data_IF_710354991145
#
_entry.id   IF_710354991145
#
_cell.length_a   1.000
_cell.length_b   1.000
_cell.length_c   1.000
_cell.angle_alpha   90.00
_cell.angle_beta   90.00
_cell.angle_gamma   90.00
#
_symmetry.space_group_name_H-M   'P 1'
#
loop_
_entity.id
_entity.type
_entity.pdbx_description
1 polymer ?
2 non-polymer ?
3 non-polymer ?
4 non-polymer ?
5 water ?
#
# COMPACT_ATOMS: atom_id res chain seq x y z
N UNK A 1 33.84 10.49 23.91
CA UNK A 1 34.75 9.45 23.39
C UNK A 1 34.37 9.18 21.95
N UNK A 2 35.30 9.44 21.05
CA UNK A 2 35.06 9.28 19.63
C UNK A 2 34.67 7.84 19.26
N UNK A 3 35.38 6.87 19.81
CA UNK A 3 35.12 5.47 19.49
C UNK A 3 33.79 4.96 20.00
N UNK A 4 33.28 5.54 21.08
CA UNK A 4 31.98 5.13 21.62
C UNK A 4 30.89 5.64 20.69
N UNK A 5 31.04 6.87 20.20
CA UNK A 5 30.04 7.45 19.30
C UNK A 5 30.01 6.70 17.98
N UNK A 6 31.18 6.31 17.50
CA UNK A 6 31.28 5.54 16.25
C UNK A 6 30.58 4.20 16.39
N UNK A 7 30.77 3.53 17.52
CA UNK A 7 30.13 2.23 17.74
C UNK A 7 28.62 2.40 17.86
N UNK A 8 28.17 3.51 18.44
CA UNK A 8 26.73 3.74 18.54
C UNK A 8 26.20 4.00 17.14
N UNK A 9 26.97 4.72 16.35
CA UNK A 9 26.56 5.00 14.97
C UNK A 9 26.38 3.74 14.17
N UNK A 10 27.28 2.78 14.37
CA UNK A 10 27.19 1.52 13.66
C UNK A 10 25.89 0.81 14.07
N UNK A 11 25.58 0.83 15.36
CA UNK A 11 24.36 0.18 15.87
C UNK A 11 23.09 0.89 15.36
N UNK A 12 23.15 2.20 15.24
CA UNK A 12 22.01 2.98 14.76
C UNK A 12 21.75 2.62 13.29
N UNK A 13 22.83 2.55 12.51
CA UNK A 13 22.76 2.23 11.09
C UNK A 13 22.22 0.80 10.87
N UNK A 14 22.74 -0.15 11.63
CA UNK A 14 22.28 -1.53 11.49
C UNK A 14 20.81 -1.68 11.90
N UNK A 15 20.40 -0.95 12.93
CA UNK A 15 19.02 -1.00 13.37
C UNK A 15 18.13 -0.45 12.26
N UNK A 16 18.62 0.58 11.58
CA UNK A 16 17.90 1.20 10.48
C UNK A 16 17.80 0.26 9.27
N UNK A 17 18.87 -0.49 9.01
CA UNK A 17 18.87 -1.43 7.90
C UNK A 17 17.84 -2.51 8.14
N UNK A 18 17.74 -2.95 9.39
CA UNK A 18 16.77 -3.97 9.75
C UNK A 18 15.35 -3.42 9.66
N UNK A 19 15.16 -2.20 10.14
CA UNK A 19 13.82 -1.61 10.08
C UNK A 19 13.36 -1.32 8.65
N UNK A 20 14.28 -0.95 7.77
CA UNK A 20 13.90 -0.70 6.38
C UNK A 20 13.55 -2.02 5.69
N UNK A 21 14.26 -3.07 6.08
CA UNK A 21 14.00 -4.38 5.50
C UNK A 21 12.58 -4.82 5.91
N UNK A 22 12.21 -4.58 7.17
CA UNK A 22 10.87 -4.94 7.67
C UNK A 22 9.78 -4.13 6.96
N UNK A 23 10.06 -2.85 6.74
CA UNK A 23 9.11 -1.98 6.05
C UNK A 23 8.88 -2.52 4.63
N UNK A 24 9.96 -2.93 3.96
CA UNK A 24 9.83 -3.49 2.61
C UNK A 24 9.02 -4.81 2.65
N UNK A 25 9.27 -5.66 3.65
CA UNK A 25 8.53 -6.91 3.76
C UNK A 25 7.04 -6.66 4.02
N UNK A 26 6.73 -5.72 4.91
CA UNK A 26 5.34 -5.41 5.22
C UNK A 26 4.63 -4.83 4.00
N UNK A 27 5.34 -3.99 3.25
CA UNK A 27 4.74 -3.41 2.04
C UNK A 27 4.43 -4.48 1.01
N UNK A 28 5.39 -5.37 0.75
CA UNK A 28 5.17 -6.43 -0.23
C UNK A 28 3.98 -7.28 0.24
N UNK A 29 3.92 -7.59 1.54
CA UNK A 29 2.80 -8.37 2.11
C UNK A 29 1.49 -7.64 1.87
N UNK A 30 1.47 -6.33 2.12
CA UNK A 30 0.27 -5.52 1.94
C UNK A 30 -0.14 -5.42 0.47
N UNK A 31 0.82 -5.59 -0.43
CA UNK A 31 0.51 -5.52 -1.86
C UNK A 31 0.11 -6.86 -2.43
N UNK A 32 0.08 -7.89 -1.58
CA UNK A 32 -0.35 -9.20 -2.03
C UNK A 32 0.70 -10.26 -2.29
N UNK A 33 1.96 -9.99 -1.94
CA UNK A 33 3.01 -10.97 -2.17
C UNK A 33 2.76 -12.23 -1.36
N UNK A 34 2.70 -13.37 -2.04
CA UNK A 34 2.47 -14.65 -1.41
C UNK A 34 3.85 -15.20 -1.04
N UNK A 35 3.90 -16.02 0.02
CA UNK A 35 5.18 -16.57 0.46
C UNK A 35 5.90 -17.33 -0.64
N UNK A 36 7.18 -17.03 -0.81
CA UNK A 36 7.99 -17.69 -1.82
C UNK A 36 7.60 -17.42 -3.26
N UNK A 37 6.70 -16.46 -3.46
CA UNK A 37 6.25 -16.10 -4.81
C UNK A 37 6.68 -14.68 -5.13
N UNK A 38 6.95 -14.41 -6.39
CA UNK A 38 7.34 -13.04 -6.72
C UNK A 38 6.02 -12.27 -6.69
N UNK A 39 6.08 -10.96 -6.60
CA UNK A 39 4.82 -10.24 -6.58
C UNK A 39 4.74 -9.18 -7.66
N UNK A 40 3.53 -8.81 -8.02
CA UNK A 40 3.29 -7.86 -9.09
C UNK A 40 2.59 -6.62 -8.58
N UNK A 41 2.94 -5.48 -9.16
CA UNK A 41 2.37 -4.20 -8.76
C UNK A 41 2.15 -3.33 -10.02
N UNK A 42 1.13 -2.49 -9.96
CA UNK A 42 0.82 -1.59 -11.07
C UNK A 42 0.27 -0.30 -10.50
N UNK A 43 0.53 0.82 -11.18
CA UNK A 43 -0.04 2.09 -10.75
C UNK A 43 -1.24 2.36 -11.69
N UNK A 44 -1.54 1.37 -12.54
CA UNK A 44 -2.64 1.45 -13.51
C UNK A 44 -2.43 2.47 -14.64
N UNK A 45 -1.21 2.95 -14.79
CA UNK A 45 -0.90 3.92 -15.85
C UNK A 45 -0.58 3.18 -17.16
N UNK A 46 -1.03 3.72 -18.29
CA UNK A 46 -0.74 3.11 -19.59
C UNK A 46 0.36 3.92 -20.28
N UNK A 47 1.35 3.22 -20.83
CA UNK A 47 2.48 3.89 -21.48
C UNK A 47 3.15 2.93 -22.45
N UNK A 48 4.04 3.45 -23.33
CA UNK A 48 4.75 2.61 -24.29
C UNK A 48 5.67 1.66 -23.54
N UNK A 49 6.07 0.57 -24.17
CA UNK A 49 6.91 -0.44 -23.54
C UNK A 49 8.25 0.07 -23.02
N UNK A 50 8.93 0.94 -23.75
CA UNK A 50 10.20 1.45 -23.28
C UNK A 50 10.06 2.17 -21.93
N UNK A 51 8.93 2.86 -21.72
CA UNK A 51 8.70 3.56 -20.47
C UNK A 51 8.40 2.59 -19.33
N UNK A 52 7.65 1.54 -19.63
CA UNK A 52 7.34 0.56 -18.58
C UNK A 52 8.67 -0.06 -18.14
N UNK A 53 9.51 -0.43 -19.09
CA UNK A 53 10.79 -1.04 -18.77
C UNK A 53 11.63 -0.13 -17.89
N UNK A 54 11.67 1.14 -18.25
CA UNK A 54 12.44 2.14 -17.51
C UNK A 54 11.93 2.29 -16.07
N UNK A 55 10.61 2.35 -15.94
CA UNK A 55 9.96 2.50 -14.65
C UNK A 55 10.26 1.30 -13.74
N UNK A 56 9.96 0.08 -14.18
CA UNK A 56 10.23 -1.09 -13.35
C UNK A 56 11.71 -1.21 -13.01
N UNK A 57 12.57 -0.96 -13.97
CA UNK A 57 14.00 -1.05 -13.73
C UNK A 57 14.43 -0.07 -12.63
N UNK A 58 13.86 1.13 -12.65
CA UNK A 58 14.20 2.14 -11.65
C UNK A 58 13.76 1.71 -10.24
N UNK A 59 12.75 0.83 -10.18
CA UNK A 59 12.23 0.32 -8.91
C UNK A 59 12.91 -0.99 -8.55
N UNK A 60 13.93 -1.36 -9.33
CA UNK A 60 14.66 -2.59 -9.11
C UNK A 60 13.79 -3.85 -9.31
N UNK A 61 12.96 -3.79 -10.35
CA UNK A 61 12.12 -4.92 -10.71
C UNK A 61 12.23 -5.03 -12.24
N UNK A 62 11.29 -5.72 -12.86
CA UNK A 62 11.29 -5.86 -14.30
C UNK A 62 9.84 -5.87 -14.73
N UNK A 63 9.60 -5.68 -16.03
CA UNK A 63 8.24 -5.73 -16.54
C UNK A 63 7.77 -7.16 -16.22
N UNK A 64 6.55 -7.29 -15.72
CA UNK A 64 6.01 -8.60 -15.35
C UNK A 64 6.16 -9.70 -16.42
N UNK A 65 6.57 -10.88 -15.98
CA UNK A 65 6.77 -12.04 -16.84
C UNK A 65 6.03 -13.26 -16.28
N UNK A 66 5.02 -13.77 -16.99
CA UNK A 66 4.29 -14.95 -16.49
C UNK A 66 5.14 -16.19 -16.84
N UNK A 67 5.56 -16.95 -15.84
CA UNK A 67 6.38 -18.16 -16.07
C UNK A 67 5.50 -19.42 -16.07
N UNK A 68 4.24 -19.26 -15.69
CA UNK A 68 3.30 -20.37 -15.65
C UNK A 68 1.89 -19.81 -15.54
N UNK A 69 0.90 -20.70 -15.53
CA UNK A 69 -0.50 -20.26 -15.46
C UNK A 69 -0.89 -19.51 -14.19
N UNK A 70 -0.31 -19.89 -13.05
CA UNK A 70 -0.62 -19.21 -11.80
C UNK A 70 -0.17 -17.76 -11.86
N UNK A 71 1.09 -17.56 -12.27
CA UNK A 71 1.64 -16.22 -12.37
C UNK A 71 0.86 -15.40 -13.40
N UNK A 72 0.43 -16.07 -14.48
CA UNK A 72 -0.32 -15.37 -15.54
C UNK A 72 -1.65 -14.87 -14.96
N UNK A 73 -2.29 -15.69 -14.14
CA UNK A 73 -3.55 -15.32 -13.54
C UNK A 73 -3.33 -14.18 -12.55
N UNK A 74 -2.24 -14.25 -11.80
CA UNK A 74 -1.91 -13.21 -10.82
C UNK A 74 -1.69 -11.86 -11.51
N UNK A 75 -1.00 -11.89 -12.66
CA UNK A 75 -0.74 -10.66 -13.42
C UNK A 75 -2.05 -10.09 -13.97
N UNK A 76 -2.91 -10.96 -14.48
CA UNK A 76 -4.20 -10.57 -15.02
C UNK A 76 -5.05 -9.84 -13.96
N UNK A 77 -5.08 -10.38 -12.76
CA UNK A 77 -5.87 -9.80 -11.65
C UNK A 77 -5.33 -8.42 -11.29
N UNK A 78 -4.01 -8.31 -11.20
CA UNK A 78 -3.37 -7.04 -10.87
C UNK A 78 -3.61 -5.99 -11.94
N UNK A 79 -3.37 -6.36 -13.20
CA UNK A 79 -3.51 -5.44 -14.33
C UNK A 79 -4.93 -4.94 -14.59
N UNK A 80 -5.90 -5.86 -14.59
CA UNK A 80 -7.30 -5.50 -14.83
C UNK A 80 -7.57 -5.08 -16.28
N UNK A 81 -6.52 -4.82 -17.06
CA UNK A 81 -6.64 -4.42 -18.45
C UNK A 81 -5.44 -4.92 -19.24
N UNK A 82 -5.34 -4.56 -20.51
CA UNK A 82 -4.21 -5.02 -21.31
C UNK A 82 -2.93 -4.46 -20.70
N UNK A 83 -1.90 -5.29 -20.62
CA UNK A 83 -0.64 -4.87 -20.02
C UNK A 83 0.56 -5.52 -20.70
N UNK A 84 1.65 -4.78 -20.81
CA UNK A 84 2.86 -5.33 -21.41
C UNK A 84 3.48 -6.39 -20.51
N UNK A 85 4.14 -7.35 -21.13
CA UNK A 85 4.83 -8.41 -20.39
C UNK A 85 6.31 -8.22 -20.76
N UNK A 86 7.20 -8.73 -19.92
CA UNK A 86 8.62 -8.62 -20.18
C UNK A 86 9.10 -9.64 -21.22
N UNK A 87 8.44 -9.65 -22.36
CA UNK A 87 8.73 -10.59 -23.44
C UNK A 87 8.69 -9.85 -24.78
N UNK A 88 9.70 -10.05 -25.63
CA UNK A 88 9.73 -9.39 -26.94
C UNK A 88 10.52 -10.23 -27.95
N UNK A 89 10.38 -9.89 -29.23
CA UNK A 89 11.13 -10.60 -30.26
C UNK A 89 11.83 -9.50 -31.05
N UNK A 90 12.25 -8.47 -30.30
CA UNK A 90 12.96 -7.31 -30.87
C UNK A 90 14.34 -7.64 -31.43
N UNK A 91 15.03 -8.57 -30.77
CA UNK A 91 16.38 -8.95 -31.18
C UNK A 91 16.42 -9.77 -32.46
N UNK A 92 15.53 -10.75 -32.55
CA UNK A 92 15.47 -11.62 -33.73
C UNK A 92 14.00 -11.92 -33.98
N UNK A 93 13.46 -11.34 -35.04
CA UNK A 93 12.05 -11.50 -35.38
C UNK A 93 11.64 -12.96 -35.32
N UNK A 94 10.56 -13.23 -34.58
CA UNK A 94 10.06 -14.60 -34.48
C UNK A 94 10.51 -15.34 -33.24
N UNK A 95 11.63 -14.94 -32.66
CA UNK A 95 12.13 -15.60 -31.46
C UNK A 95 11.92 -14.75 -30.22
N UNK A 96 10.84 -15.01 -29.49
CA UNK A 96 10.57 -14.25 -28.28
C UNK A 96 11.51 -14.60 -27.15
N UNK A 97 12.00 -13.57 -26.46
CA UNK A 97 12.93 -13.73 -25.37
C UNK A 97 12.44 -12.93 -24.16
N UNK A 98 12.81 -13.35 -22.97
CA UNK A 98 12.47 -12.60 -21.79
C UNK A 98 13.40 -11.40 -21.78
N UNK A 99 12.92 -10.26 -21.32
CA UNK A 99 13.75 -9.05 -21.27
C UNK A 99 14.98 -9.30 -20.41
N UNK A 100 14.88 -10.23 -19.48
CA UNK A 100 16.00 -10.56 -18.59
C UNK A 100 16.89 -11.68 -19.14
N UNK A 101 16.60 -12.13 -20.37
CA UNK A 101 17.39 -13.18 -20.99
C UNK A 101 16.71 -14.54 -21.10
N UNK A 102 16.97 -15.23 -22.20
CA UNK A 102 16.40 -16.56 -22.39
C UNK A 102 15.22 -16.64 -23.33
N UNK A 103 15.08 -17.78 -24.00
CA UNK A 103 13.98 -17.99 -24.93
C UNK A 103 12.69 -18.26 -24.19
N UNK A 104 11.59 -17.79 -24.76
CA UNK A 104 10.27 -17.98 -24.19
C UNK A 104 9.99 -19.48 -24.07
N UNK A 105 9.47 -19.91 -22.92
CA UNK A 105 9.11 -21.31 -22.74
C UNK A 105 7.59 -21.31 -22.58
N UNK A 106 7.11 -21.16 -21.35
CA UNK A 106 5.68 -21.11 -21.14
C UNK A 106 5.08 -19.95 -21.92
N UNK A 107 3.92 -20.17 -22.53
CA UNK A 107 3.23 -19.11 -23.30
C UNK A 107 1.72 -19.28 -23.19
N UNK A 108 0.97 -18.23 -23.50
CA UNK A 108 -0.48 -18.29 -23.41
C UNK A 108 -1.11 -17.47 -24.53
N UNK A 109 -0.59 -17.66 -25.74
CA UNK A 109 -1.03 -16.95 -26.93
C UNK A 109 -2.51 -17.14 -27.30
N UNK A 110 -3.15 -16.07 -27.76
CA UNK A 110 -4.53 -16.18 -28.24
C UNK A 110 -4.39 -16.93 -29.56
N UNK A 111 -5.48 -17.54 -30.02
CA UNK A 111 -5.41 -18.27 -31.28
C UNK A 111 -4.97 -17.33 -32.39
N UNK A 112 -4.08 -17.82 -33.25
CA UNK A 112 -3.55 -17.06 -34.39
C UNK A 112 -2.54 -15.95 -34.01
N UNK A 113 -1.99 -16.02 -32.80
CA UNK A 113 -0.97 -15.06 -32.35
C UNK A 113 0.21 -15.93 -31.89
N UNK A 114 1.44 -15.39 -31.94
CA UNK A 114 1.83 -14.05 -32.38
C UNK A 114 1.78 -14.00 -33.91
N UNK A 115 1.56 -12.82 -34.48
CA UNK A 115 1.49 -12.70 -35.93
C UNK A 115 2.28 -11.55 -36.54
N UNK A 116 3.04 -10.83 -35.71
CA UNK A 116 3.87 -9.69 -36.17
C UNK A 116 3.05 -8.91 -37.20
N UNK A 117 1.84 -8.54 -36.80
CA UNK A 117 0.91 -7.86 -37.69
C UNK A 117 1.34 -6.55 -38.32
N UNK A 118 1.02 -6.43 -39.61
CA UNK A 118 1.34 -5.22 -40.36
C UNK A 118 2.81 -4.89 -40.43
N UNK A 119 3.14 -3.63 -40.12
CA UNK A 119 4.52 -3.17 -40.13
C UNK A 119 5.36 -3.91 -39.10
N UNK A 120 4.69 -4.62 -38.20
CA UNK A 120 5.41 -5.38 -37.19
C UNK A 120 4.95 -5.19 -35.76
N UNK A 121 5.14 -6.25 -34.97
CA UNK A 121 4.78 -6.25 -33.56
C UNK A 121 5.85 -7.05 -32.85
N UNK A 122 6.60 -6.36 -31.96
CA UNK A 122 7.68 -7.02 -31.24
C UNK A 122 7.49 -7.11 -29.74
N UNK A 123 6.41 -6.51 -29.23
CA UNK A 123 6.11 -6.58 -27.81
C UNK A 123 4.91 -7.49 -27.58
N UNK A 124 4.61 -7.74 -26.32
CA UNK A 124 3.53 -8.63 -25.95
C UNK A 124 2.65 -8.07 -24.83
N UNK A 125 1.33 -8.18 -24.99
CA UNK A 125 0.41 -7.74 -23.96
C UNK A 125 -0.45 -8.92 -23.50
N UNK A 126 -0.78 -8.92 -22.21
CA UNK A 126 -1.67 -9.93 -21.68
C UNK A 126 -2.98 -9.17 -21.82
N UNK A 127 -4.00 -9.80 -22.41
CA UNK A 127 -5.28 -9.13 -22.61
C UNK A 127 -6.48 -9.86 -22.00
N UNK A 128 -7.54 -10.03 -22.79
CA UNK A 128 -8.78 -10.69 -22.36
C UNK A 128 -8.59 -12.17 -22.01
N UNK A 129 -9.13 -12.56 -20.85
CA UNK A 129 -9.03 -13.92 -20.38
C UNK A 129 -7.60 -14.26 -20.03
N UNK A 130 -6.73 -13.25 -20.04
CA UNK A 130 -5.34 -13.49 -19.73
C UNK A 130 -4.53 -14.02 -20.89
N UNK A 131 -5.14 -14.15 -22.07
CA UNK A 131 -4.43 -14.63 -23.25
C UNK A 131 -3.46 -13.55 -23.70
N UNK A 132 -2.54 -13.91 -24.60
CA UNK A 132 -1.52 -12.99 -25.09
C UNK A 132 -1.62 -12.60 -26.56
N UNK A 133 -1.20 -11.37 -26.85
CA UNK A 133 -1.19 -10.87 -28.21
C UNK A 133 0.09 -10.08 -28.44
N UNK A 134 0.78 -10.29 -29.57
CA UNK A 134 1.98 -9.49 -29.79
C UNK A 134 1.47 -8.17 -30.33
N UNK A 135 2.10 -7.07 -29.92
CA UNK A 135 1.64 -5.74 -30.32
C UNK A 135 2.84 -4.79 -30.49
N UNK A 136 2.60 -3.65 -31.10
CA UNK A 136 3.66 -2.68 -31.27
C UNK A 136 4.14 -2.17 -29.91
N UNK A 137 5.46 -2.13 -29.72
CA UNK A 137 6.08 -1.65 -28.50
C UNK A 137 5.76 -0.18 -28.29
N UNK A 138 5.34 0.51 -29.34
CA UNK A 138 5.03 1.94 -29.26
C UNK A 138 3.65 2.22 -28.72
N UNK A 139 2.79 1.20 -28.72
CA UNK A 139 1.44 1.36 -28.20
C UNK A 139 1.55 1.53 -26.68
N UNK A 140 0.52 2.07 -26.07
CA UNK A 140 0.52 2.30 -24.63
C UNK A 140 -0.38 1.30 -23.92
N UNK A 141 0.21 0.52 -23.02
CA UNK A 141 -0.56 -0.44 -22.27
C UNK A 141 -0.14 -0.32 -20.80
N UNK A 142 -0.95 -0.90 -19.91
CA UNK A 142 -0.73 -0.82 -18.46
C UNK A 142 0.64 -1.30 -18.00
N UNK A 143 1.26 -0.49 -17.14
CA UNK A 143 2.58 -0.77 -16.57
C UNK A 143 2.46 -1.68 -15.35
N UNK A 144 2.99 -2.89 -15.46
CA UNK A 144 2.95 -3.85 -14.37
C UNK A 144 4.37 -4.35 -14.16
N UNK A 145 4.84 -4.25 -12.93
CA UNK A 145 6.20 -4.68 -12.59
C UNK A 145 6.16 -5.93 -11.74
N UNK A 146 7.24 -6.69 -11.79
CA UNK A 146 7.33 -7.86 -10.94
C UNK A 146 8.58 -7.72 -10.09
N UNK A 147 8.52 -8.26 -8.89
CA UNK A 147 9.65 -8.23 -7.97
C UNK A 147 9.90 -9.66 -7.50
N UNK A 148 11.15 -10.03 -7.22
CA UNK A 148 11.57 -11.37 -6.80
C UNK A 148 10.83 -12.04 -5.65
N UNK A 149 10.76 -13.37 -5.72
CA UNK A 149 10.10 -14.16 -4.69
C UNK A 149 10.84 -14.04 -3.38
N UNK B 1 37.68 18.43 12.89
CA UNK B 1 37.02 17.83 11.70
C UNK B 1 36.29 16.55 12.06
N UNK B 2 37.03 15.53 12.50
CA UNK B 2 36.42 14.24 12.86
C UNK B 2 35.18 14.36 13.74
N UNK B 3 35.27 15.11 14.83
CA UNK B 3 34.13 15.26 15.71
C UNK B 3 32.97 15.95 14.99
N UNK B 4 33.29 16.88 14.10
CA UNK B 4 32.27 17.59 13.33
C UNK B 4 31.63 16.66 12.30
N UNK B 5 32.42 15.81 11.66
CA UNK B 5 31.89 14.91 10.66
C UNK B 5 30.96 13.91 11.35
N UNK B 6 31.35 13.46 12.53
CA UNK B 6 30.58 12.48 13.28
C UNK B 6 29.24 13.10 13.72
N UNK B 7 29.29 14.33 14.19
CA UNK B 7 28.08 15.03 14.63
C UNK B 7 27.14 15.23 13.45
N UNK B 8 27.68 15.64 12.31
CA UNK B 8 26.83 15.85 11.12
C UNK B 8 26.21 14.54 10.63
N UNK B 9 26.93 13.43 10.81
CA UNK B 9 26.39 12.13 10.40
C UNK B 9 25.33 11.65 11.39
N UNK B 10 25.49 12.00 12.67
CA UNK B 10 24.48 11.61 13.67
C UNK B 10 23.20 12.38 13.36
N UNK B 11 23.34 13.58 12.82
CA UNK B 11 22.18 14.38 12.47
C UNK B 11 21.48 13.78 11.22
N UNK B 12 22.28 13.26 10.29
CA UNK B 12 21.73 12.63 9.07
C UNK B 12 20.97 11.35 9.45
N UNK B 13 21.52 10.61 10.39
CA UNK B 13 20.87 9.38 10.84
C UNK B 13 19.52 9.66 11.51
N UNK B 14 19.47 10.71 12.33
CA UNK B 14 18.23 11.07 13.00
C UNK B 14 17.15 11.47 11.98
N UNK B 15 17.56 12.21 10.96
CA UNK B 15 16.65 12.64 9.91
C UNK B 15 16.12 11.45 9.13
N UNK B 16 17.01 10.48 8.87
CA UNK B 16 16.66 9.29 8.14
C UNK B 16 15.68 8.42 8.95
N UNK B 17 15.89 8.33 10.25
CA UNK B 17 15.00 7.56 11.11
C UNK B 17 13.61 8.17 11.13
N UNK B 18 13.54 9.51 11.07
CA UNK B 18 12.25 10.19 11.04
C UNK B 18 11.57 9.96 9.71
N UNK B 19 12.35 9.99 8.63
CA UNK B 19 11.80 9.77 7.31
C UNK B 19 11.26 8.34 7.17
N UNK B 20 11.96 7.36 7.75
CA UNK B 20 11.47 5.99 7.67
C UNK B 20 10.16 5.85 8.46
N UNK B 21 10.07 6.52 9.60
CA UNK B 21 8.85 6.43 10.38
C UNK B 21 7.71 7.07 9.58
N UNK B 22 8.02 8.14 8.84
CA UNK B 22 7.02 8.81 8.00
C UNK B 22 6.55 7.83 6.91
N UNK B 23 7.50 7.08 6.33
CA UNK B 23 7.15 6.09 5.31
C UNK B 23 6.20 5.02 5.86
N UNK B 24 6.44 4.60 7.09
CA UNK B 24 5.60 3.60 7.74
C UNK B 24 4.19 4.17 7.98
N UNK B 25 4.11 5.45 8.36
CA UNK B 25 2.84 6.10 8.61
C UNK B 25 2.00 6.27 7.35
N UNK B 26 2.64 6.76 6.30
CA UNK B 26 1.96 6.96 5.04
C UNK B 26 1.49 5.61 4.51
N UNK B 27 2.35 4.59 4.59
CA UNK B 27 1.93 3.28 4.12
C UNK B 27 0.69 2.75 4.86
N UNK B 28 0.72 2.83 6.18
CA UNK B 28 -0.41 2.35 6.99
C UNK B 28 -1.69 3.13 6.63
N UNK B 29 -1.55 4.44 6.48
CA UNK B 29 -2.67 5.31 6.12
C UNK B 29 -3.23 4.86 4.77
N UNK B 30 -2.36 4.68 3.79
CA UNK B 30 -2.80 4.28 2.46
C UNK B 30 -3.46 2.90 2.47
N UNK B 31 -3.10 2.07 3.44
CA UNK B 31 -3.69 0.74 3.51
C UNK B 31 -4.91 0.69 4.42
N UNK B 32 -5.46 1.86 4.75
CA UNK B 32 -6.66 1.94 5.56
C UNK B 32 -6.61 2.09 7.06
N UNK B 33 -5.44 2.27 7.66
CA UNK B 33 -5.36 2.41 9.10
C UNK B 33 -6.11 3.65 9.60
N UNK B 34 -7.03 3.44 10.54
CA UNK B 34 -7.81 4.53 11.10
C UNK B 34 -7.11 5.11 12.33
N UNK B 35 -7.29 6.40 12.56
CA UNK B 35 -6.69 7.10 13.70
C UNK B 35 -6.97 6.37 15.01
N UNK B 36 -5.94 6.18 15.82
CA UNK B 36 -6.11 5.52 17.10
C UNK B 36 -6.64 4.10 17.04
N UNK B 37 -6.54 3.46 15.87
CA UNK B 37 -7.01 2.09 15.71
C UNK B 37 -5.87 1.19 15.23
N UNK B 38 -5.95 -0.09 15.57
CA UNK B 38 -4.92 -1.02 15.15
C UNK B 38 -4.96 -1.16 13.64
N UNK B 39 -3.82 -1.48 13.05
CA UNK B 39 -3.70 -1.65 11.61
C UNK B 39 -3.81 -3.13 11.25
N UNK B 40 -4.85 -3.51 10.51
CA UNK B 40 -5.06 -4.89 10.07
C UNK B 40 -4.72 -5.01 8.58
N UNK B 41 -3.97 -6.04 8.22
CA UNK B 41 -3.59 -6.22 6.82
C UNK B 41 -3.43 -7.69 6.44
N UNK B 42 -3.65 -7.99 5.16
CA UNK B 42 -3.52 -9.36 4.69
C UNK B 42 -2.94 -9.39 3.28
N UNK B 43 -2.31 -10.50 2.91
CA UNK B 43 -1.79 -10.63 1.54
C UNK B 43 -2.75 -11.58 0.81
N UNK B 44 -3.83 -11.96 1.48
CA UNK B 44 -4.86 -12.84 0.94
C UNK B 44 -4.40 -14.28 0.70
N UNK B 45 -3.37 -14.71 1.42
CA UNK B 45 -2.86 -16.07 1.29
C UNK B 45 -3.40 -16.94 2.43
N UNK B 46 -3.84 -18.15 2.08
CA UNK B 46 -4.37 -19.08 3.07
C UNK B 46 -3.26 -20.06 3.45
N UNK B 47 -3.13 -20.32 4.74
CA UNK B 47 -2.07 -21.21 5.23
C UNK B 47 -2.41 -21.68 6.64
N UNK B 48 -1.67 -22.68 7.13
CA UNK B 48 -1.92 -23.20 8.49
C UNK B 48 -1.60 -22.13 9.53
N UNK B 49 -2.23 -22.26 10.69
CA UNK B 49 -2.06 -21.30 11.78
C UNK B 49 -0.59 -21.12 12.15
N UNK B 50 0.17 -22.21 12.20
CA UNK B 50 1.58 -22.10 12.57
C UNK B 50 2.29 -21.12 11.63
N UNK B 51 1.97 -21.21 10.35
CA UNK B 51 2.59 -20.32 9.36
C UNK B 51 2.13 -18.88 9.50
N UNK B 52 0.84 -18.67 9.79
CA UNK B 52 0.33 -17.30 9.98
C UNK B 52 1.08 -16.66 11.14
N UNK B 53 1.22 -17.38 12.26
CA UNK B 53 1.94 -16.83 13.41
C UNK B 53 3.38 -16.49 13.06
N UNK B 54 4.03 -17.35 12.27
CA UNK B 54 5.41 -17.13 11.89
C UNK B 54 5.52 -15.89 11.02
N UNK B 55 4.60 -15.79 10.07
CA UNK B 55 4.59 -14.67 9.15
C UNK B 55 4.35 -13.34 9.85
N UNK B 56 3.29 -13.22 10.64
CA UNK B 56 3.03 -11.96 11.33
C UNK B 56 4.21 -11.60 12.25
N UNK B 57 4.77 -12.60 12.93
CA UNK B 57 5.91 -12.36 13.83
C UNK B 57 7.10 -11.83 13.06
N UNK B 58 7.32 -12.33 11.85
CA UNK B 58 8.44 -11.86 11.06
C UNK B 58 8.27 -10.39 10.69
N UNK B 59 7.02 -9.94 10.59
CA UNK B 59 6.71 -8.56 10.25
C UNK B 59 6.59 -7.72 11.50
N UNK B 60 6.95 -8.31 12.64
CA UNK B 60 6.87 -7.65 13.93
C UNK B 60 5.45 -7.28 14.33
N UNK B 61 4.50 -8.09 13.89
CA UNK B 61 3.11 -7.87 14.26
C UNK B 61 2.63 -9.17 14.90
N UNK B 62 1.32 -9.37 14.95
CA UNK B 62 0.78 -10.62 15.51
C UNK B 62 -0.47 -11.01 14.74
N UNK B 63 -0.96 -12.23 14.93
CA UNK B 63 -2.17 -12.66 14.24
C UNK B 63 -3.31 -11.77 14.71
N UNK B 64 -4.15 -11.32 13.79
CA UNK B 64 -5.25 -10.41 14.14
C UNK B 64 -6.13 -10.93 15.28
N UNK B 65 -6.46 -10.02 16.20
CA UNK B 65 -7.31 -10.32 17.35
C UNK B 65 -8.38 -9.25 17.54
N UNK B 66 -9.65 -9.64 17.45
CA UNK B 66 -10.74 -8.68 17.63
C UNK B 66 -11.02 -8.52 19.14
N UNK B 67 -10.74 -7.34 19.69
CA UNK B 67 -10.97 -7.10 21.12
C UNK B 67 -12.41 -6.64 21.38
N UNK B 68 -13.11 -6.27 20.32
CA UNK B 68 -14.49 -5.80 20.44
C UNK B 68 -15.20 -5.92 19.09
N UNK B 69 -16.47 -5.56 19.06
CA UNK B 69 -17.26 -5.67 17.83
C UNK B 69 -16.72 -4.81 16.68
N UNK B 70 -16.22 -3.63 17.01
CA UNK B 70 -15.68 -2.74 16.01
C UNK B 70 -14.44 -3.33 15.33
N UNK B 71 -13.53 -3.86 16.13
CA UNK B 71 -12.34 -4.47 15.56
C UNK B 71 -12.70 -5.72 14.78
N UNK B 72 -13.70 -6.46 15.27
CA UNK B 72 -14.12 -7.68 14.60
C UNK B 72 -14.59 -7.36 13.19
N UNK B 73 -15.35 -6.28 13.04
CA UNK B 73 -15.85 -5.87 11.73
C UNK B 73 -14.70 -5.41 10.85
N UNK B 74 -13.75 -4.68 11.42
CA UNK B 74 -12.60 -4.20 10.67
C UNK B 74 -11.80 -5.37 10.11
N UNK B 75 -11.61 -6.42 10.92
CA UNK B 75 -10.88 -7.60 10.49
C UNK B 75 -11.67 -8.32 9.39
N UNK B 76 -12.99 -8.38 9.57
CA UNK B 76 -13.85 -9.02 8.58
C UNK B 76 -13.72 -8.38 7.19
N UNK B 77 -13.72 -7.05 7.15
CA UNK B 77 -13.62 -6.35 5.88
C UNK B 77 -12.26 -6.53 5.21
N UNK B 78 -11.21 -6.67 6.01
CA UNK B 78 -9.88 -6.85 5.45
C UNK B 78 -9.68 -8.27 4.92
N UNK B 79 -10.12 -9.25 5.69
CA UNK B 79 -9.97 -10.64 5.30
C UNK B 79 -10.76 -11.01 4.05
N UNK B 80 -12.03 -10.64 4.01
CA UNK B 80 -12.89 -10.96 2.87
C UNK B 80 -13.35 -12.43 2.88
N UNK B 81 -12.55 -13.29 3.50
CA UNK B 81 -12.85 -14.73 3.60
C UNK B 81 -12.51 -15.24 4.99
N UNK B 82 -12.56 -16.55 5.17
CA UNK B 82 -12.26 -17.15 6.46
C UNK B 82 -10.80 -16.87 6.80
N UNK B 83 -10.55 -16.43 8.04
CA UNK B 83 -9.20 -16.09 8.47
C UNK B 83 -8.96 -16.47 9.92
N UNK B 84 -7.76 -16.96 10.21
CA UNK B 84 -7.40 -17.30 11.59
C UNK B 84 -7.33 -16.06 12.47
N UNK B 85 -7.69 -16.23 13.75
CA UNK B 85 -7.60 -15.14 14.69
C UNK B 85 -6.52 -15.58 15.70
N UNK B 86 -5.93 -14.62 16.43
CA UNK B 86 -4.90 -14.97 17.38
C UNK B 86 -5.47 -15.52 18.69
N UNK B 87 -6.24 -16.59 18.58
CA UNK B 87 -6.90 -17.19 19.73
C UNK B 87 -6.87 -18.71 19.62
N UNK B 88 -6.62 -19.42 20.72
CA UNK B 88 -6.62 -20.89 20.71
C UNK B 88 -6.96 -21.41 22.11
N UNK B 89 -7.38 -22.67 22.20
CA UNK B 89 -7.69 -23.26 23.51
C UNK B 89 -6.84 -24.53 23.68
N UNK B 90 -5.59 -24.43 23.24
CA UNK B 90 -4.62 -25.52 23.32
C UNK B 90 -4.25 -25.92 24.76
N UNK B 91 -4.28 -24.97 25.68
CA UNK B 91 -3.93 -25.26 27.08
C UNK B 91 -5.05 -26.03 27.80
N UNK B 92 -6.21 -25.40 27.94
CA UNK B 92 -7.36 -26.06 28.56
C UNK B 92 -8.50 -25.97 27.57
N UNK B 93 -9.05 -27.13 27.22
CA UNK B 93 -10.12 -27.20 26.25
C UNK B 93 -11.28 -26.31 26.71
N UNK B 94 -11.77 -25.48 25.80
CA UNK B 94 -12.87 -24.59 26.15
C UNK B 94 -12.40 -23.24 26.66
N UNK B 95 -11.14 -23.19 27.10
CA UNK B 95 -10.60 -21.94 27.62
C UNK B 95 -9.78 -21.25 26.53
N UNK B 96 -10.41 -20.40 25.74
CA UNK B 96 -9.66 -19.71 24.70
C UNK B 96 -8.82 -18.58 25.25
N UNK B 97 -7.61 -18.48 24.72
CA UNK B 97 -6.64 -17.48 25.15
C UNK B 97 -6.02 -16.80 23.94
N UNK B 98 -5.68 -15.53 24.10
CA UNK B 98 -5.05 -14.79 23.02
C UNK B 98 -3.64 -15.31 22.89
N UNK B 99 -3.11 -15.36 21.67
CA UNK B 99 -1.74 -15.81 21.48
C UNK B 99 -0.76 -14.87 22.18
N UNK B 100 -1.19 -13.64 22.45
CA UNK B 100 -0.30 -12.69 23.16
C UNK B 100 -0.52 -12.69 24.67
N UNK B 101 -1.35 -13.62 25.14
CA UNK B 101 -1.60 -13.73 26.57
C UNK B 101 -2.95 -13.25 27.04
N UNK B 102 -3.49 -13.90 28.07
CA UNK B 102 -4.78 -13.48 28.59
C UNK B 102 -5.98 -14.25 28.11
N UNK B 103 -7.03 -14.26 28.92
CA UNK B 103 -8.25 -14.96 28.61
C UNK B 103 -9.11 -14.16 27.66
N UNK B 104 -9.81 -14.89 26.81
CA UNK B 104 -10.69 -14.30 25.82
C UNK B 104 -11.75 -13.43 26.49
N UNK B 105 -11.88 -12.17 26.05
CA UNK B 105 -12.90 -11.29 26.58
C UNK B 105 -14.04 -11.34 25.54
N UNK B 106 -14.02 -10.44 24.55
CA UNK B 106 -15.05 -10.42 23.52
C UNK B 106 -15.01 -11.68 22.64
N UNK B 107 -16.18 -12.14 22.20
CA UNK B 107 -16.26 -13.31 21.34
C UNK B 107 -17.49 -13.15 20.45
N UNK B 108 -17.49 -13.80 19.29
CA UNK B 108 -18.61 -13.68 18.38
C UNK B 108 -18.87 -15.04 17.74
N UNK B 109 -19.03 -16.06 18.58
CA UNK B 109 -19.27 -17.42 18.11
C UNK B 109 -20.51 -17.62 17.27
N UNK B 110 -20.40 -18.55 16.32
CA UNK B 110 -21.52 -18.90 15.45
C UNK B 110 -22.38 -19.92 16.22
N UNK B 111 -23.65 -20.02 15.86
CA UNK B 111 -24.53 -20.96 16.53
C UNK B 111 -23.92 -22.35 16.57
N UNK B 112 -23.94 -22.95 17.76
CA UNK B 112 -23.40 -24.30 17.97
C UNK B 112 -21.88 -24.39 17.94
N UNK B 113 -21.22 -23.24 18.07
CA UNK B 113 -19.76 -23.19 18.09
C UNK B 113 -19.39 -22.52 19.42
N UNK B 114 -18.22 -22.86 19.98
CA UNK B 114 -17.22 -23.81 19.50
C UNK B 114 -17.64 -25.26 19.82
N UNK B 115 -17.33 -26.19 18.93
CA UNK B 115 -17.68 -27.60 19.14
C UNK B 115 -16.50 -28.56 19.15
N UNK B 116 -15.29 -28.02 19.02
CA UNK B 116 -14.08 -28.84 19.04
C UNK B 116 -14.36 -30.10 18.21
N UNK B 117 -14.96 -29.88 17.04
CA UNK B 117 -15.36 -30.95 16.13
C UNK B 117 -14.33 -32.02 15.78
N UNK B 118 -14.83 -33.25 15.65
CA UNK B 118 -14.00 -34.39 15.29
C UNK B 118 -12.81 -34.67 16.19
N UNK B 119 -11.65 -34.83 15.57
CA UNK B 119 -10.42 -35.09 16.31
C UNK B 119 -10.00 -33.89 17.17
N UNK B 120 -10.74 -32.78 17.05
CA UNK B 120 -10.41 -31.62 17.83
C UNK B 120 -10.14 -30.38 17.00
N UNK B 121 -10.52 -29.23 17.56
CA UNK B 121 -10.34 -27.93 16.92
C UNK B 121 -9.91 -26.95 18.00
N UNK B 122 -8.64 -26.56 17.99
CA UNK B 122 -8.14 -25.61 18.99
C UNK B 122 -7.81 -24.21 18.44
N UNK B 123 -8.05 -24.00 17.15
CA UNK B 123 -7.84 -22.68 16.57
C UNK B 123 -9.18 -22.04 16.27
N UNK B 124 -9.16 -20.78 15.87
CA UNK B 124 -10.37 -20.03 15.60
C UNK B 124 -10.29 -19.23 14.30
N UNK B 125 -11.38 -19.25 13.53
CA UNK B 125 -11.43 -18.49 12.29
C UNK B 125 -12.64 -17.58 12.30
N UNK B 126 -12.48 -16.39 11.71
CA UNK B 126 -13.59 -15.48 11.58
C UNK B 126 -14.13 -15.85 10.18
N UNK B 127 -15.41 -16.18 10.10
CA UNK B 127 -16.02 -16.60 8.84
C UNK B 127 -17.11 -15.66 8.29
N UNK B 128 -18.18 -16.25 7.77
CA UNK B 128 -19.29 -15.47 7.20
C UNK B 128 -19.99 -14.55 8.21
N UNK B 129 -20.25 -13.32 7.79
CA UNK B 129 -20.92 -12.34 8.64
C UNK B 129 -20.08 -11.96 9.85
N UNK B 130 -18.82 -12.38 9.88
CA UNK B 130 -17.95 -12.06 10.99
C UNK B 130 -18.08 -12.94 12.21
N UNK B 131 -18.89 -13.99 12.11
CA UNK B 131 -19.08 -14.90 13.25
C UNK B 131 -17.82 -15.78 13.34
N UNK B 132 -17.67 -16.48 14.46
CA UNK B 132 -16.50 -17.33 14.68
C UNK B 132 -16.79 -18.82 14.65
N UNK B 133 -15.80 -19.61 14.26
CA UNK B 133 -15.90 -21.06 14.23
C UNK B 133 -14.57 -21.66 14.63
N UNK B 134 -14.54 -22.53 15.63
CA UNK B 134 -13.27 -23.15 15.97
C UNK B 134 -12.95 -24.14 14.87
N UNK B 135 -11.67 -24.31 14.57
CA UNK B 135 -11.26 -25.20 13.49
C UNK B 135 -9.87 -25.76 13.79
N UNK B 136 -9.47 -26.80 13.07
CA UNK B 136 -8.15 -27.37 13.28
C UNK B 136 -7.09 -26.33 12.91
N UNK B 137 -6.04 -26.28 13.72
CA UNK B 137 -4.94 -25.36 13.51
C UNK B 137 -4.14 -25.73 12.25
N UNK B 138 -4.29 -26.98 11.79
CA UNK B 138 -3.59 -27.45 10.60
C UNK B 138 -4.31 -27.11 9.30
N UNK B 139 -5.54 -26.60 9.40
CA UNK B 139 -6.29 -26.22 8.21
C UNK B 139 -5.72 -24.90 7.69
N UNK B 140 -5.95 -24.61 6.40
CA UNK B 140 -5.44 -23.39 5.79
C UNK B 140 -6.50 -22.31 5.67
N UNK B 141 -6.21 -21.15 6.25
CA UNK B 141 -7.14 -20.04 6.18
C UNK B 141 -6.33 -18.78 5.95
N UNK B 142 -7.00 -17.68 5.62
CA UNK B 142 -6.33 -16.42 5.34
C UNK B 142 -5.51 -15.84 6.48
N UNK B 143 -4.31 -15.38 6.13
CA UNK B 143 -3.39 -14.79 7.08
C UNK B 143 -3.66 -13.29 7.21
N UNK B 144 -4.06 -12.87 8.40
CA UNK B 144 -4.33 -11.47 8.67
C UNK B 144 -3.50 -11.05 9.88
N UNK B 145 -2.67 -10.03 9.70
CA UNK B 145 -1.83 -9.56 10.79
C UNK B 145 -2.32 -8.23 11.33
N UNK B 146 -1.98 -7.93 12.59
CA UNK B 146 -2.36 -6.66 13.16
C UNK B 146 -1.12 -5.98 13.67
N UNK B 147 -1.15 -4.66 13.64
CA UNK B 147 -0.06 -3.84 14.11
C UNK B 147 -0.73 -2.85 15.06
N UNK B 148 -0.01 -2.39 16.11
CA UNK B 148 -0.55 -1.46 17.09
C UNK B 148 -1.10 -0.12 16.58
N UNK B 149 -2.04 0.45 17.33
CA UNK B 149 -2.64 1.72 16.96
C UNK B 149 -1.58 2.82 16.99
N UNK C 1 41.83 3.03 11.55
CA UNK C 1 40.43 2.61 11.80
C UNK C 1 39.48 3.79 11.75
N UNK C 2 39.48 4.58 12.82
CA UNK C 2 38.60 5.74 12.96
C UNK C 2 38.14 6.43 11.68
N UNK C 3 39.07 7.04 10.93
CA UNK C 3 38.71 7.72 9.69
C UNK C 3 38.11 6.79 8.66
N UNK C 4 38.65 5.57 8.58
CA UNK C 4 38.13 4.61 7.62
C UNK C 4 36.68 4.22 7.95
N UNK C 5 36.43 3.88 9.21
CA UNK C 5 35.08 3.50 9.64
C UNK C 5 34.11 4.68 9.44
N UNK C 6 34.63 5.89 9.63
CA UNK C 6 33.82 7.09 9.49
C UNK C 6 33.43 7.26 8.02
N UNK C 7 34.39 7.01 7.13
CA UNK C 7 34.15 7.13 5.71
C UNK C 7 33.19 6.04 5.27
N UNK C 8 33.33 4.87 5.87
CA UNK C 8 32.44 3.78 5.52
C UNK C 8 31.02 4.10 5.92
N UNK C 9 30.83 4.61 7.14
CA UNK C 9 29.49 4.93 7.58
C UNK C 9 28.81 6.02 6.77
N UNK C 10 29.58 6.92 6.18
CA UNK C 10 29.01 7.96 5.34
C UNK C 10 28.44 7.26 4.09
N UNK C 11 29.15 6.25 3.60
CA UNK C 11 28.72 5.50 2.42
C UNK C 11 27.49 4.66 2.78
N UNK C 12 27.49 4.09 3.99
CA UNK C 12 26.37 3.28 4.46
C UNK C 12 25.12 4.16 4.56
N UNK C 13 25.31 5.39 5.02
CA UNK C 13 24.22 6.34 5.17
C UNK C 13 23.66 6.74 3.80
N UNK C 14 24.54 7.08 2.88
CA UNK C 14 24.08 7.46 1.54
C UNK C 14 23.36 6.28 0.87
N UNK C 15 23.85 5.08 1.13
CA UNK C 15 23.22 3.91 0.55
C UNK C 15 21.81 3.73 1.10
N UNK C 16 21.63 3.94 2.40
CA UNK C 16 20.31 3.82 3.01
C UNK C 16 19.37 4.91 2.52
N UNK C 17 19.91 6.10 2.29
CA UNK C 17 19.08 7.18 1.77
C UNK C 17 18.51 6.79 0.40
N UNK C 18 19.37 6.23 -0.46
CA UNK C 18 18.96 5.80 -1.80
C UNK C 18 17.92 4.71 -1.72
N UNK C 19 18.13 3.76 -0.82
CA UNK C 19 17.18 2.67 -0.65
C UNK C 19 15.84 3.18 -0.17
N UNK C 20 15.85 4.10 0.79
CA UNK C 20 14.57 4.63 1.29
C UNK C 20 13.86 5.43 0.21
N UNK C 21 14.59 6.17 -0.63
CA UNK C 21 13.97 6.91 -1.73
C UNK C 21 13.27 5.91 -2.64
N UNK C 22 13.94 4.80 -2.90
CA UNK C 22 13.42 3.73 -3.76
C UNK C 22 12.14 3.15 -3.16
N UNK C 23 12.18 2.89 -1.87
CA UNK C 23 11.02 2.35 -1.18
C UNK C 23 9.83 3.33 -1.33
N UNK C 24 10.10 4.63 -1.16
CA UNK C 24 9.04 5.63 -1.30
C UNK C 24 8.48 5.65 -2.73
N UNK C 25 9.34 5.51 -3.73
CA UNK C 25 8.92 5.48 -5.13
C UNK C 25 8.05 4.27 -5.40
N UNK C 26 8.44 3.13 -4.86
CA UNK C 26 7.67 1.91 -5.05
C UNK C 26 6.33 2.03 -4.34
N UNK C 27 6.32 2.60 -3.15
CA UNK C 27 5.06 2.75 -2.43
C UNK C 27 4.10 3.70 -3.17
N UNK C 28 4.64 4.80 -3.72
CA UNK C 28 3.78 5.73 -4.45
C UNK C 28 3.23 5.02 -5.71
N UNK C 29 4.08 4.27 -6.38
CA UNK C 29 3.66 3.53 -7.59
C UNK C 29 2.54 2.58 -7.23
N UNK C 30 2.73 1.80 -6.16
CA UNK C 30 1.73 0.83 -5.74
C UNK C 30 0.41 1.49 -5.36
N UNK C 31 0.47 2.75 -4.92
CA UNK C 31 -0.75 3.45 -4.55
C UNK C 31 -1.40 4.23 -5.70
N UNK C 32 -0.91 4.00 -6.91
CA UNK C 32 -1.52 4.65 -8.07
C UNK C 32 -0.92 5.95 -8.59
N UNK C 33 0.19 6.37 -8.00
CA UNK C 33 0.86 7.61 -8.43
C UNK C 33 1.20 7.53 -9.94
N UNK C 34 0.68 8.47 -10.71
CA UNK C 34 0.92 8.54 -12.16
C UNK C 34 2.12 9.44 -12.43
N UNK C 35 2.90 9.12 -13.46
CA UNK C 35 4.06 9.93 -13.79
C UNK C 35 3.71 11.41 -13.94
N UNK C 36 4.52 12.25 -13.33
CA UNK C 36 4.31 13.69 -13.40
C UNK C 36 3.02 14.23 -12.81
N UNK C 37 2.24 13.40 -12.14
CA UNK C 37 0.99 13.84 -11.54
C UNK C 37 1.08 13.80 -10.02
N UNK C 38 0.44 14.76 -9.36
CA UNK C 38 0.44 14.78 -7.91
C UNK C 38 -0.42 13.58 -7.49
N UNK C 39 -0.36 13.17 -6.25
CA UNK C 39 -1.18 12.04 -5.93
C UNK C 39 -1.90 12.18 -4.60
N UNK C 40 -3.13 11.72 -4.64
CA UNK C 40 -4.06 11.77 -3.53
C UNK C 40 -4.24 10.40 -2.91
N UNK C 41 -4.33 10.38 -1.58
CA UNK C 41 -4.45 9.13 -0.83
C UNK C 41 -5.44 9.29 0.32
N UNK C 42 -6.12 8.21 0.66
CA UNK C 42 -7.07 8.26 1.75
C UNK C 42 -7.07 6.95 2.50
N UNK C 43 -7.42 6.99 3.78
CA UNK C 43 -7.53 5.79 4.59
C UNK C 43 -9.04 5.51 4.73
N UNK C 44 -9.83 6.33 4.03
CA UNK C 44 -11.29 6.25 4.00
C UNK C 44 -11.97 6.62 5.30
N UNK C 45 -11.24 7.23 6.22
CA UNK C 45 -11.78 7.63 7.49
C UNK C 45 -12.44 9.00 7.34
N UNK C 46 -13.56 9.21 8.04
CA UNK C 46 -14.27 10.49 7.99
C UNK C 46 -14.02 11.19 9.32
N UNK C 47 -13.69 12.48 9.27
CA UNK C 47 -13.36 13.22 10.48
C UNK C 47 -13.49 14.74 10.24
N UNK C 48 -13.42 15.54 11.32
CA UNK C 48 -13.51 17.00 11.26
C UNK C 48 -12.32 17.57 10.50
N UNK C 49 -12.51 18.70 9.84
CA UNK C 49 -11.46 19.33 9.06
C UNK C 49 -10.14 19.50 9.81
N UNK C 50 -10.19 20.02 11.03
CA UNK C 50 -8.95 20.21 11.79
C UNK C 50 -8.16 18.91 11.92
N UNK C 51 -8.86 17.80 12.06
CA UNK C 51 -8.17 16.51 12.18
C UNK C 51 -7.59 16.07 10.84
N UNK C 52 -8.25 16.42 9.74
CA UNK C 52 -7.71 16.06 8.44
C UNK C 52 -6.41 16.84 8.26
N UNK C 53 -6.43 18.13 8.57
CA UNK C 53 -5.24 18.96 8.42
C UNK C 53 -4.07 18.44 9.23
N UNK C 54 -4.33 18.09 10.49
CA UNK C 54 -3.26 17.59 11.34
C UNK C 54 -2.75 16.28 10.81
N UNK C 55 -3.66 15.42 10.33
CA UNK C 55 -3.23 14.13 9.82
C UNK C 55 -2.38 14.30 8.56
N UNK C 56 -2.83 15.08 7.58
CA UNK C 56 -2.03 15.24 6.38
C UNK C 56 -0.72 15.94 6.70
N UNK C 57 -0.72 16.82 7.70
CA UNK C 57 0.51 17.51 8.10
C UNK C 57 1.54 16.51 8.63
N UNK C 58 1.10 15.53 9.42
CA UNK C 58 2.01 14.53 9.95
C UNK C 58 2.67 13.75 8.81
N UNK C 59 1.87 13.45 7.79
CA UNK C 59 2.37 12.69 6.64
C UNK C 59 3.15 13.57 5.69
N UNK C 60 3.37 14.81 6.08
CA UNK C 60 4.10 15.77 5.25
C UNK C 60 3.42 16.00 3.92
N UNK C 61 2.10 16.04 3.96
CA UNK C 61 1.31 16.30 2.76
C UNK C 61 0.35 17.43 3.10
N UNK C 62 -0.64 17.66 2.25
CA UNK C 62 -1.61 18.72 2.51
C UNK C 62 -3.02 18.22 2.21
N UNK C 63 -4.04 18.89 2.75
CA UNK C 63 -5.40 18.45 2.48
C UNK C 63 -5.58 18.67 0.99
N UNK C 64 -6.12 17.66 0.31
CA UNK C 64 -6.30 17.69 -1.12
C UNK C 64 -6.92 18.98 -1.67
N UNK C 65 -6.27 19.54 -2.68
CA UNK C 65 -6.74 20.76 -3.35
C UNK C 65 -6.74 20.57 -4.86
N UNK C 66 -7.91 20.58 -5.49
CA UNK C 66 -7.96 20.42 -6.95
C UNK C 66 -7.69 21.80 -7.57
N UNK C 67 -6.71 21.89 -8.47
CA UNK C 67 -6.36 23.15 -9.11
C UNK C 67 -7.00 23.26 -10.48
N UNK C 68 -7.58 22.17 -10.95
CA UNK C 68 -8.25 22.15 -12.24
C UNK C 68 -9.22 20.99 -12.28
N UNK C 69 -9.97 20.88 -13.36
CA UNK C 69 -10.97 19.82 -13.52
C UNK C 69 -10.41 18.40 -13.49
N UNK C 70 -9.15 18.24 -13.91
CA UNK C 70 -8.53 16.90 -13.92
C UNK C 70 -8.24 16.47 -12.49
N UNK C 71 -7.59 17.33 -11.73
CA UNK C 71 -7.26 17.02 -10.35
C UNK C 71 -8.54 16.87 -9.53
N UNK C 72 -9.57 17.62 -9.91
CA UNK C 72 -10.84 17.56 -9.20
C UNK C 72 -11.48 16.18 -9.38
N UNK C 73 -11.39 15.64 -10.59
CA UNK C 73 -11.95 14.32 -10.85
C UNK C 73 -11.09 13.29 -10.14
N UNK C 74 -9.77 13.50 -10.16
CA UNK C 74 -8.85 12.58 -9.49
C UNK C 74 -9.20 12.46 -8.00
N UNK C 75 -9.44 13.60 -7.34
CA UNK C 75 -9.79 13.59 -5.92
C UNK C 75 -11.11 12.86 -5.70
N UNK C 76 -12.08 13.10 -6.58
CA UNK C 76 -13.41 12.48 -6.49
C UNK C 76 -13.32 10.96 -6.52
N UNK C 77 -12.52 10.44 -7.44
CA UNK C 77 -12.33 9.00 -7.61
C UNK C 77 -11.65 8.36 -6.41
N UNK C 78 -10.72 9.09 -5.79
CA UNK C 78 -9.99 8.59 -4.63
C UNK C 78 -10.89 8.51 -3.39
N UNK C 79 -11.64 9.59 -3.14
CA UNK C 79 -12.53 9.67 -1.98
C UNK C 79 -13.73 8.74 -2.03
N UNK C 80 -14.43 8.72 -3.16
CA UNK C 80 -15.62 7.88 -3.33
C UNK C 80 -16.85 8.41 -2.56
N UNK C 81 -16.60 9.35 -1.65
CA UNK C 81 -17.66 9.98 -0.85
C UNK C 81 -17.29 11.44 -0.62
N UNK C 82 -18.10 12.17 0.13
CA UNK C 82 -17.80 13.56 0.40
C UNK C 82 -16.45 13.64 1.11
N UNK C 83 -15.63 14.62 0.73
CA UNK C 83 -14.30 14.78 1.33
C UNK C 83 -13.93 16.25 1.44
N UNK C 84 -13.26 16.60 2.53
CA UNK C 84 -12.82 17.98 2.72
C UNK C 84 -11.74 18.33 1.73
N UNK C 85 -11.74 19.58 1.29
CA UNK C 85 -10.73 20.08 0.39
C UNK C 85 -9.91 21.08 1.21
N UNK C 86 -8.70 21.38 0.77
CA UNK C 86 -7.86 22.30 1.51
C UNK C 86 -8.23 23.73 1.20
N UNK C 87 -9.50 24.06 1.39
CA UNK C 87 -10.02 25.40 1.10
C UNK C 87 -11.02 25.83 2.19
N UNK C 88 -10.89 27.06 2.69
CA UNK C 88 -11.79 27.59 3.72
C UNK C 88 -11.88 29.12 3.62
N UNK C 89 -12.91 29.70 4.24
CA UNK C 89 -13.05 31.15 4.28
C UNK C 89 -13.09 31.54 5.75
N UNK C 90 -12.35 30.78 6.56
CA UNK C 90 -12.25 31.00 8.00
C UNK C 90 -11.69 32.37 8.37
N UNK C 91 -10.77 32.87 7.57
CA UNK C 91 -10.14 34.15 7.86
C UNK C 91 -11.07 35.36 7.59
N UNK C 92 -11.70 35.37 6.43
CA UNK C 92 -12.64 36.43 6.06
C UNK C 92 -13.84 35.79 5.40
N UNK C 93 -14.98 35.81 6.09
CA UNK C 93 -16.20 35.20 5.58
C UNK C 93 -16.47 35.57 4.14
N UNK C 94 -16.79 34.57 3.33
CA UNK C 94 -17.10 34.80 1.93
C UNK C 94 -15.89 34.74 1.02
N UNK C 95 -14.70 34.86 1.59
CA UNK C 95 -13.47 34.84 0.82
C UNK C 95 -12.67 33.55 1.01
N UNK C 96 -12.91 32.59 0.12
CA UNK C 96 -12.21 31.31 0.20
C UNK C 96 -10.74 31.37 -0.23
N UNK C 97 -9.91 30.70 0.57
CA UNK C 97 -8.47 30.64 0.39
C UNK C 97 -7.97 29.21 0.51
N UNK C 98 -6.81 28.93 -0.08
CA UNK C 98 -6.21 27.60 0.01
C UNK C 98 -5.54 27.54 1.38
N UNK C 99 -5.46 26.35 1.96
CA UNK C 99 -4.82 26.20 3.25
C UNK C 99 -3.32 26.41 3.07
N UNK C 100 -2.88 26.25 1.82
CA UNK C 100 -1.47 26.46 1.46
C UNK C 100 -1.26 27.94 1.14
N UNK C 101 -2.33 28.73 1.28
CA UNK C 101 -2.25 30.16 1.03
C UNK C 101 -2.68 30.65 -0.35
N UNK C 102 -3.37 31.78 -0.37
CA UNK C 102 -3.80 32.35 -1.64
C UNK C 102 -5.27 32.22 -2.01
N UNK C 103 -5.70 33.11 -2.90
CA UNK C 103 -7.08 33.13 -3.37
C UNK C 103 -7.33 32.03 -4.40
N UNK C 104 -8.56 31.56 -4.48
CA UNK C 104 -8.94 30.50 -5.40
C UNK C 104 -8.69 30.85 -6.86
N UNK C 105 -8.24 29.86 -7.63
CA UNK C 105 -7.98 30.03 -9.06
C UNK C 105 -8.98 29.19 -9.84
N UNK C 106 -9.30 28.02 -9.29
CA UNK C 106 -10.26 27.12 -9.89
C UNK C 106 -11.32 26.80 -8.85
N UNK C 107 -12.55 26.56 -9.30
CA UNK C 107 -13.65 26.24 -8.40
C UNK C 107 -14.73 25.49 -9.15
N UNK C 108 -15.44 24.61 -8.46
CA UNK C 108 -16.50 23.86 -9.10
C UNK C 108 -17.71 23.80 -8.17
N UNK C 109 -18.13 24.99 -7.75
CA UNK C 109 -19.26 25.14 -6.84
C UNK C 109 -20.59 24.62 -7.37
N UNK C 110 -21.34 23.98 -6.50
CA UNK C 110 -22.67 23.49 -6.83
C UNK C 110 -23.49 24.80 -6.95
N UNK C 111 -24.62 24.77 -7.65
CA UNK C 111 -25.42 25.99 -7.82
C UNK C 111 -25.86 26.61 -6.49
N UNK C 112 -25.61 27.91 -6.35
CA UNK C 112 -25.94 28.69 -5.15
C UNK C 112 -25.07 28.39 -3.93
N UNK C 113 -23.89 27.85 -4.20
CA UNK C 113 -22.92 27.56 -3.16
C UNK C 113 -21.72 28.41 -3.58
N UNK C 114 -20.89 28.86 -2.62
CA UNK C 114 -20.99 28.63 -1.17
C UNK C 114 -22.00 29.60 -0.57
N UNK C 115 -22.77 29.13 0.41
CA UNK C 115 -23.79 29.96 1.04
C UNK C 115 -23.68 30.21 2.55
N UNK C 116 -22.67 29.64 3.21
CA UNK C 116 -22.47 29.80 4.65
C UNK C 116 -23.78 29.51 5.38
N UNK C 117 -24.44 28.44 4.97
CA UNK C 117 -25.73 28.06 5.52
C UNK C 117 -25.90 27.98 7.03
N UNK C 118 -27.06 28.44 7.48
CA UNK C 118 -27.40 28.41 8.89
C UNK C 118 -26.40 29.01 9.85
N UNK C 119 -26.00 28.21 10.83
CA UNK C 119 -25.06 28.63 11.86
C UNK C 119 -23.67 28.96 11.30
N UNK C 120 -23.45 28.64 10.03
CA UNK C 120 -22.15 28.95 9.43
C UNK C 120 -21.43 27.78 8.79
N UNK C 121 -20.75 28.04 7.68
CA UNK C 121 -20.00 27.01 6.96
C UNK C 121 -18.71 27.65 6.41
N UNK C 122 -17.57 27.20 6.93
CA UNK C 122 -16.28 27.77 6.49
C UNK C 122 -15.35 26.78 5.81
N UNK C 123 -15.76 25.53 5.71
CA UNK C 123 -14.97 24.52 5.03
C UNK C 123 -15.66 24.11 3.73
N UNK C 124 -14.95 23.31 2.92
CA UNK C 124 -15.46 22.90 1.63
C UNK C 124 -15.29 21.41 1.41
N UNK C 125 -16.31 20.81 0.82
CA UNK C 125 -16.30 19.38 0.52
C UNK C 125 -16.62 19.15 -0.94
N UNK C 126 -15.94 18.17 -1.52
CA UNK C 126 -16.19 17.80 -2.90
C UNK C 126 -17.22 16.69 -2.69
N UNK C 127 -18.36 16.79 -3.38
CA UNK C 127 -19.40 15.79 -3.21
C UNK C 127 -19.34 14.67 -4.26
N UNK C 128 -20.19 13.66 -4.11
CA UNK C 128 -20.22 12.51 -5.02
C UNK C 128 -20.53 12.84 -6.48
N UNK C 129 -20.38 14.10 -6.87
CA UNK C 129 -20.67 14.53 -8.23
C UNK C 129 -19.48 15.34 -8.75
N UNK C 130 -18.53 15.61 -7.88
CA UNK C 130 -17.38 16.39 -8.26
C UNK C 130 -17.59 17.86 -7.92
N UNK C 131 -18.86 18.24 -7.76
CA UNK C 131 -19.21 19.61 -7.41
C UNK C 131 -18.81 19.93 -5.98
N UNK C 132 -18.79 21.21 -5.63
CA UNK C 132 -18.38 21.66 -4.30
C UNK C 132 -19.52 22.28 -3.48
N UNK C 133 -19.47 22.05 -2.18
CA UNK C 133 -20.43 22.62 -1.24
C UNK C 133 -19.69 23.06 0.02
N UNK C 134 -19.91 24.29 0.49
CA UNK C 134 -19.26 24.71 1.71
C UNK C 134 -20.06 24.04 2.83
N UNK C 135 -19.35 23.59 3.87
CA UNK C 135 -20.00 22.89 4.98
C UNK C 135 -19.25 23.20 6.30
N UNK C 136 -19.88 22.86 7.42
CA UNK C 136 -19.27 23.06 8.74
C UNK C 136 -17.93 22.33 8.86
N UNK C 137 -16.90 23.04 9.30
CA UNK C 137 -15.57 22.45 9.50
C UNK C 137 -15.63 21.39 10.60
N UNK C 138 -16.71 21.42 11.39
CA UNK C 138 -16.89 20.48 12.48
C UNK C 138 -17.49 19.16 12.06
N UNK C 139 -18.11 19.13 10.88
CA UNK C 139 -18.72 17.91 10.35
C UNK C 139 -17.63 16.92 9.95
N UNK C 140 -17.95 15.63 9.91
CA UNK C 140 -16.98 14.60 9.55
C UNK C 140 -17.06 14.14 8.10
N UNK C 141 -15.97 14.32 7.36
CA UNK C 141 -15.91 13.92 5.97
C UNK C 141 -14.61 13.19 5.71
N UNK C 142 -14.53 12.48 4.59
CA UNK C 142 -13.35 11.69 4.24
C UNK C 142 -12.05 12.48 4.16
N UNK C 143 -11.01 11.94 4.78
CA UNK C 143 -9.69 12.56 4.80
C UNK C 143 -8.93 12.15 3.55
N UNK C 144 -8.57 13.14 2.73
CA UNK C 144 -7.82 12.89 1.51
C UNK C 144 -6.59 13.79 1.49
N UNK C 145 -5.40 13.18 1.58
CA UNK C 145 -4.17 13.98 1.57
C UNK C 145 -3.55 14.05 0.19
N UNK C 146 -2.77 15.09 -0.03
CA UNK C 146 -2.10 15.32 -1.31
C UNK C 146 -0.59 15.42 -1.17
N UNK C 147 0.11 14.83 -2.14
CA UNK C 147 1.56 14.84 -2.18
C UNK C 147 1.95 15.33 -3.57
N UNK C 148 3.09 16.03 -3.70
CA UNK C 148 3.60 16.59 -4.95
C UNK C 148 3.79 15.65 -6.15
N UNK C 149 3.68 16.21 -7.35
CA UNK C 149 3.89 15.46 -8.58
C UNK C 149 5.32 14.93 -8.56
#
# INVERSE_FOLDING_TARGET
AIEVKLANMEAEINTLKSKLELTNKLHAFSMGKKSGKKFFVTNHERMPFSKVKALCSELRGTVAIPRNAEENKAIQEVAKTSAFLGITDEVTEGQFMYVTGGRLTYSNWKKDEPNDHGSGEDCVTIVDNGLWNDISCQASHTAVCEFPA
AIEVKLANMEAEINTLKSKLELTNKLHAFSMGKKSGKKFFVTNHERMPFSKVKALCSELRGTVAIPRNAEENKAIQEVAKTSAFLGITDEVTEGQFMYVTGGRLTYSNWKKDEPNDHGSGEDCVTIVDNGLWNDISCQASHTAVCEFPA
AIEVKLANMEAEINTLKSKLELTNKLHAFSMGKKSGKKFFVTNHERMPFSKVKALCSELRGTVAIPRNAEENKAIQEVAKTSAFLGITDEVTEGQFMYVTGGRLTYSNWKKDEPNDHGSGEDCVTIVDNGLWNDISCQASHTAVCEFPA
#
